data_IF_543957702600
#
_entry.id   IF_543957702600
#
_cell.length_a   1.000
_cell.length_b   1.000
_cell.length_c   1.000
_cell.angle_alpha   90.00
_cell.angle_beta   90.00
_cell.angle_gamma   90.00
#
_symmetry.space_group_name_H-M   'P 1'
#
loop_
_entity.id
_entity.type
_entity.pdbx_description
1 polymer ?
#
# COMPACT_ATOMS: atom_id res chain seq x y z
N UNK A 1 -17.62 -2.65 6.73
CA UNK A 1 -16.18 -1.95 7.15
C UNK A 1 -15.25 -1.86 6.48
N UNK A 2 -14.74 -0.86 6.14
CA UNK A 2 -13.41 -0.31 5.14
C UNK A 2 -12.14 -1.14 5.65
N UNK A 3 -11.46 -1.72 4.96
CA UNK A 3 -10.47 -3.20 5.29
C UNK A 3 -9.30 -2.66 4.59
N UNK A 4 -8.01 -2.38 4.97
CA UNK A 4 -6.98 -2.04 4.26
C UNK A 4 -5.61 -2.74 4.70
N UNK A 5 -4.85 -3.14 3.25
CA UNK A 5 -3.98 -3.88 3.15
C UNK A 5 -2.78 -3.35 3.92
N UNK A 6 -1.81 -3.64 4.57
CA UNK A 6 -0.57 -2.91 4.40
C UNK A 6 0.48 -3.70 4.39
N UNK A 7 1.74 -3.54 3.08
CA UNK A 7 2.50 -4.55 2.69
C UNK A 7 3.90 -3.84 3.14
N UNK A 8 4.39 -4.27 4.09
CA UNK A 8 5.54 -4.09 4.65
C UNK A 8 6.67 -5.12 5.21
N UNK A 9 7.67 -5.00 5.38
CA UNK A 9 8.81 -5.90 5.77
C UNK A 9 9.62 -5.62 7.17
N UNK A 10 8.58 -4.27 7.59
CA UNK A 10 9.07 -3.76 8.74
C UNK A 10 7.91 -3.74 10.22
N UNK A 11 8.50 -4.53 11.14
CA UNK A 11 7.30 -4.93 12.11
C UNK A 11 6.87 -3.76 12.63
N UNK A 12 7.89 -2.47 12.69
CA UNK A 12 7.72 -1.17 13.31
C UNK A 12 6.97 -0.73 12.66
N UNK A 13 7.25 -0.47 11.16
CA UNK A 13 5.85 0.32 9.86
C UNK A 13 4.68 0.02 10.49
N UNK A 14 5.00 -1.12 10.45
CA UNK A 14 3.55 -1.65 10.52
C UNK A 14 2.71 -1.52 11.31
N UNK A 15 3.27 -1.54 12.90
CA UNK A 15 2.18 -0.99 14.01
C UNK A 15 1.98 0.32 14.06
N UNK A 16 3.17 1.18 13.22
CA UNK A 16 3.07 2.93 13.18
C UNK A 16 1.77 3.28 12.30
N UNK A 17 1.33 2.32 11.26
CA UNK A 17 0.32 2.56 10.49
C UNK A 17 -1.09 2.11 10.92
N UNK A 18 -0.54 1.04 10.88
CA UNK A 18 -1.89 0.23 12.09
C UNK A 18 -2.11 1.48 12.85
N UNK A 19 -1.71 1.83 13.82
CA UNK A 19 -2.65 2.26 14.86
C UNK A 19 -3.01 3.91 14.25
N UNK A 20 -2.66 4.60 13.21
CA UNK A 20 -2.84 5.88 12.57
C UNK A 20 -4.61 4.96 11.78
N UNK A 21 -4.79 4.20 11.43
CA UNK A 21 -5.61 3.28 10.64
C UNK A 21 -6.46 2.93 11.52
N UNK A 22 -6.53 2.35 12.60
CA UNK A 22 -7.27 2.02 13.34
C UNK A 22 -8.37 3.70 14.33
N UNK A 23 -7.31 4.05 14.45
CA UNK A 23 -7.84 4.83 15.12
C UNK A 23 -9.47 5.94 14.01
N UNK A 24 -8.97 5.22 13.08
CA UNK A 24 -10.32 6.46 12.11
C UNK A 24 -11.25 5.04 11.72
N UNK A 25 -11.03 3.84 12.55
CA UNK A 25 -12.45 2.70 12.04
C UNK A 25 -11.85 2.12 11.20
N UNK A 26 -11.26 1.66 10.52
CA UNK A 26 -10.40 0.56 9.69
C UNK A 26 -9.87 -0.56 9.78
N UNK A 27 -10.13 -1.33 9.50
CA UNK A 27 -9.64 -2.52 9.95
C UNK A 27 -8.59 -2.72 8.67
N UNK A 28 -7.26 -3.22 9.44
CA UNK A 28 -5.80 -3.66 8.79
C UNK A 28 -5.65 -4.97 8.89
N UNK A 29 -5.35 -5.68 7.68
CA UNK A 29 -4.91 -6.51 7.44
C UNK A 29 -2.85 -6.14 7.15
N UNK A 30 -2.11 -7.37 7.18
CA UNK A 30 -0.66 -7.08 7.30
C UNK A 30 -0.15 -7.97 6.38
N UNK A 31 0.51 -7.83 5.62
CA UNK A 31 1.23 -8.99 4.73
C UNK A 31 3.01 -8.26 4.93
N UNK A 32 3.64 -8.71 4.91
CA UNK A 32 5.41 -8.96 5.25
C UNK A 32 6.64 -9.03 3.83
N UNK A 33 5.84 -9.49 3.19
CA UNK A 33 6.41 -9.20 1.80
C UNK A 33 5.55 -8.93 0.56
N UNK A 34 6.30 -8.74 -0.33
CA UNK A 34 5.62 -8.48 -1.58
C UNK A 34 4.76 -9.67 -1.75
N UNK A 35 5.01 -10.79 -2.02
CA UNK A 35 4.52 -12.07 -2.31
C UNK A 35 3.08 -11.90 -1.55
N UNK A 36 3.18 -11.98 -0.29
CA UNK A 36 2.40 -12.43 0.57
C UNK A 36 1.24 -10.70 0.36
N UNK A 37 1.97 -9.83 -0.06
CA UNK A 37 0.87 -8.96 -0.18
C UNK A 37 -0.11 -9.03 -1.37
N UNK A 38 0.53 -9.67 -2.59
CA UNK A 38 -0.09 -9.92 -3.76
C UNK A 38 -1.52 -11.11 -3.61
N UNK A 39 -0.49 -12.46 -3.27
CA UNK A 39 -1.56 -13.21 -2.40
C UNK A 39 -2.86 -12.66 -1.23
N UNK A 40 -2.68 -11.80 -0.19
CA UNK A 40 -3.58 -11.47 0.33
C UNK A 40 -4.86 -10.34 -0.33
N UNK A 41 -3.69 -9.80 -1.34
CA UNK A 41 -4.93 -8.67 -1.78
C UNK A 41 -5.39 -9.54 -2.95
N UNK A 42 -5.52 -11.03 -3.39
CA UNK A 42 -6.87 -11.59 -4.18
C UNK A 42 -7.29 -12.33 -3.13
N UNK A 43 -7.04 -12.96 -2.34
CA UNK A 43 -7.59 -13.53 -0.84
C UNK A 43 -8.80 -13.12 -0.14
N UNK A 44 -8.16 -12.10 0.41
CA UNK A 44 -8.84 -10.72 1.10
C UNK A 44 -9.64 -9.59 0.49
N UNK A 45 -9.20 -9.73 -0.63
CA UNK A 45 -10.02 -8.02 -1.52
C UNK A 45 -10.10 -7.14 -0.37
N UNK A 46 -9.30 -6.51 -0.19
CA UNK A 46 -9.20 -5.10 0.57
C UNK A 46 -9.76 -4.10 0.19
N UNK A 47 -10.33 -2.91 0.56
CA UNK A 47 -10.43 -1.62 -0.23
C UNK A 47 -9.29 -0.73 -0.73
N UNK A 48 -8.22 -1.07 -0.11
CA UNK A 48 -7.09 -0.56 -0.32
C UNK A 48 -5.90 -0.86 0.09
N UNK A 49 -4.59 -0.74 -0.49
CA UNK A 49 -3.33 -1.27 -0.40
C UNK A 49 -2.55 -0.32 0.06
N UNK A 50 -1.68 -0.17 1.20
CA UNK A 50 -0.63 0.50 1.50
C UNK A 50 0.86 -0.45 0.82
N UNK A 51 1.55 0.47 0.11
CA UNK A 51 2.64 -0.47 -0.48
C UNK A 51 3.90 -0.25 -0.08
N UNK A 52 5.07 -0.63 0.51
CA UNK A 52 6.36 -0.60 0.81
C UNK A 52 6.78 -0.42 -0.73
N UNK A 53 8.17 0.52 -0.83
CA UNK A 53 8.93 -0.01 -2.31
C UNK A 53 9.94 -1.09 -1.92
N UNK A 54 10.59 -1.03 -0.95
CA UNK A 54 11.67 -1.87 -0.74
C UNK A 54 11.41 -2.68 0.40
N UNK A 55 11.48 -3.96 -0.43
CA UNK A 55 11.42 -5.28 -0.06
C UNK A 55 12.25 -6.33 -0.17
N UNK A 56 12.81 -7.86 0.54
CA UNK A 56 12.93 -8.82 -0.06
C UNK A 56 12.20 -9.23 -1.02
N UNK A 57 12.79 -10.17 -2.34
CA UNK A 57 12.30 -10.95 -2.75
C UNK A 57 12.17 -10.24 -3.79
N UNK A 58 10.53 -10.00 -4.01
CA UNK A 58 9.16 -9.31 -4.36
C UNK A 58 9.04 -7.84 -3.88
N UNK A 59 9.68 -7.21 -4.67
CA UNK A 59 10.00 -5.26 -4.05
C UNK A 59 8.14 -4.66 -4.34
N UNK A 60 8.03 -3.26 -3.69
CA UNK A 60 6.80 -3.06 -4.20
C UNK A 60 6.18 -2.80 -5.27
N UNK A 61 7.60 -2.08 -6.23
CA UNK A 61 6.85 -2.43 -7.84
C UNK A 61 6.34 -3.08 -8.32
N UNK A 62 7.06 -4.22 -8.45
CA UNK A 62 6.70 -5.80 -8.68
C UNK A 62 5.69 -6.31 -8.04
N UNK A 63 4.82 -6.25 -6.83
CA UNK A 63 3.89 -6.56 -6.19
C UNK A 63 2.82 -5.53 -6.95
N UNK A 64 2.99 -4.41 -7.12
CA UNK A 64 1.97 -3.61 -7.26
C UNK A 64 1.52 -3.60 -9.40
N UNK A 65 2.73 -4.24 -10.04
CA UNK A 65 1.95 -4.55 -11.08
C UNK A 65 1.31 -5.56 -11.39
N UNK A 66 1.36 -6.68 -10.54
CA UNK A 66 0.76 -8.57 -10.23
C UNK A 66 -0.50 -7.62 -10.32
N UNK A 67 -0.69 -6.83 -8.97
CA UNK A 67 -2.44 -6.40 -8.19
C UNK A 67 -2.75 -5.81 -9.93
N UNK A 68 -2.43 -5.31 -10.51
CA UNK A 68 -3.09 -3.95 -10.66
C UNK A 68 -3.30 -4.14 -12.41
N UNK A 69 -2.47 -5.47 -12.67
CA UNK A 69 -2.37 -5.96 -13.70
C UNK A 69 -3.44 -7.51 -14.10
N UNK A 70 -4.06 -7.74 -12.80
CA UNK A 70 -4.80 -9.13 -12.16
C UNK A 70 -6.53 -8.81 -12.51
N UNK A 71 -7.13 -9.38 -13.06
CA UNK A 71 -8.26 -8.67 -13.23
C UNK A 71 -9.41 -9.34 -12.07
N UNK A 72 -8.98 -9.78 -10.99
CA UNK A 72 -9.60 -9.71 -9.69
C UNK A 72 -9.08 -8.59 -8.60
N UNK A 73 -7.68 -7.90 -8.89
CA UNK A 73 -7.30 -7.18 -8.18
C UNK A 73 -7.40 -5.43 -8.67
N UNK A 74 -7.62 -5.81 -10.27
CA UNK A 74 -6.91 -4.29 -10.49
C UNK A 74 -7.50 -3.51 -9.86
N UNK A 75 -9.41 -3.55 -9.60
CA UNK A 75 -9.90 -2.64 -9.33
C UNK A 75 -9.21 -2.09 -7.62
N UNK A 76 -8.57 -2.30 -7.13
CA UNK A 76 -8.21 -1.70 -6.00
C UNK A 76 -6.82 -1.08 -5.86
N UNK A 77 -7.38 0.44 -5.55
CA UNK A 77 -6.11 1.19 -5.34
C UNK A 77 -5.24 0.63 -4.37
N UNK A 78 -3.66 1.02 -4.62
CA UNK A 78 -2.87 1.25 -4.14
C UNK A 78 -1.59 2.68 -4.02
N UNK A 79 -1.56 2.67 -2.94
CA UNK A 79 -0.47 3.75 -2.57
C UNK A 79 0.96 3.52 -2.18
N UNK A 80 1.95 3.50 -3.17
CA UNK A 80 2.98 3.22 -2.38
C UNK A 80 3.88 4.25 -1.47
N UNK A 81 4.41 3.58 -0.80
CA UNK A 81 5.16 4.30 0.17
C UNK A 81 6.67 4.00 0.29
N UNK A 82 7.81 4.80 0.07
CA UNK A 82 9.30 4.81 0.15
C UNK A 82 9.41 5.77 1.28
N UNK A 83 10.61 5.61 1.17
CA UNK A 83 12.07 6.05 2.03
C UNK A 83 12.59 7.46 1.73
N UNK A 84 12.28 7.08 -0.12
CA UNK A 84 12.99 8.42 -0.70
C UNK A 84 12.73 9.56 -1.52
N UNK A 85 12.29 10.55 -1.34
CA UNK A 85 11.74 11.74 -1.71
C UNK A 85 12.22 11.77 -3.49
N UNK A 86 11.81 11.13 -4.36
CA UNK A 86 12.52 11.25 -5.44
C UNK A 86 11.77 11.13 -6.69
N UNK A 87 12.10 11.80 -7.47
CA UNK A 87 10.88 12.01 -8.48
C UNK A 87 10.93 10.56 -9.31
N UNK A 88 12.45 9.76 -9.79
CA UNK A 88 12.13 8.46 -10.53
C UNK A 88 11.06 7.48 -9.60
N UNK A 89 10.97 7.59 -8.18
CA UNK A 89 10.63 6.47 -7.90
C UNK A 89 8.81 6.93 -7.87
N UNK A 90 8.58 8.04 -7.85
CA UNK A 90 7.15 8.51 -8.48
C UNK A 90 6.91 8.06 -9.69
N UNK A 91 7.82 8.56 -10.52
CA UNK A 91 7.78 7.58 -12.07
C UNK A 91 7.14 6.68 -12.06
N UNK A 92 8.31 5.54 -11.33
CA UNK A 92 8.39 3.85 -11.30
C UNK A 92 6.64 3.61 -10.51
N UNK A 93 6.80 4.48 -9.27
CA UNK A 93 4.92 3.52 -9.14
C UNK A 93 3.76 3.90 -10.01
N UNK A 94 3.66 5.16 -10.62
CA UNK A 94 3.05 5.72 -11.89
C UNK A 94 2.78 4.65 -12.81
N UNK A 95 4.10 3.96 -13.50
CA UNK A 95 4.00 3.21 -14.38
C UNK A 95 3.60 1.63 -13.98
N UNK A 96 3.37 1.60 -12.74
CA UNK A 96 3.04 0.25 -12.14
C UNK A 96 1.68 0.00 -11.52
N UNK A 97 0.77 1.22 -12.20
CA UNK A 97 -0.29 1.34 -11.79
C UNK A 97 -0.55 2.24 -10.03
N UNK A 98 0.00 2.15 -9.62
CA UNK A 98 -0.18 2.87 -8.28
C UNK A 98 -1.01 4.54 -8.37
N UNK A 99 -1.94 3.97 -7.33
CA UNK A 99 -3.00 5.03 -7.49
C UNK A 99 -2.38 6.59 -6.82
N UNK A 100 -1.80 6.48 -5.74
CA UNK A 100 -0.95 7.66 -5.14
C UNK A 100 0.49 7.35 -4.78
N UNK A 101 0.87 8.18 -3.93
CA UNK A 101 2.26 7.67 -3.69
C UNK A 101 3.24 8.42 -2.38
N UNK A 102 3.45 8.30 -1.34
CA UNK A 102 3.87 9.07 -0.20
C UNK A 102 5.48 8.48 -0.11
N UNK A 103 6.17 9.47 0.70
CA UNK A 103 7.28 9.04 1.38
C UNK A 103 7.10 8.94 3.23
N UNK A 104 8.12 8.32 3.27
CA UNK A 104 8.17 7.81 4.90
C UNK A 104 8.84 8.73 5.16
N UNK A 105 8.87 8.85 6.97
CA UNK A 105 7.55 8.70 7.26
C UNK A 105 6.46 9.52 7.08
N UNK A 106 5.01 8.90 6.81
CA UNK A 106 4.07 9.62 5.86
C UNK A 106 3.47 10.61 7.09
N UNK A 107 3.04 11.95 6.64
CA UNK A 107 2.78 12.68 7.60
C UNK A 107 0.89 12.30 7.50
N UNK A 108 0.45 11.88 9.13
CA UNK A 108 -0.92 11.15 8.99
C UNK A 108 -1.76 12.04 8.25
N UNK A 109 -1.76 13.23 8.68
CA UNK A 109 -2.94 14.13 7.56
C UNK A 109 -2.99 13.99 6.33
N UNK A 110 -1.85 13.86 5.54
CA UNK A 110 -1.82 13.40 4.23
C UNK A 110 -2.13 12.39 3.82
N UNK A 111 -1.60 11.28 4.82
CA UNK A 111 -2.26 10.06 4.33
C UNK A 111 -3.24 9.73 4.49
N UNK A 112 -4.05 10.20 5.47
CA UNK A 112 -5.76 10.06 5.72
C UNK A 112 -5.90 10.72 4.37
N UNK A 113 -5.67 11.62 4.26
CA UNK A 113 -7.06 12.81 3.52
C UNK A 113 -6.50 11.89 1.65
N UNK A 114 -5.36 11.43 1.46
CA UNK A 114 -5.03 10.69 0.41
C UNK A 114 -6.25 9.26 0.45
N UNK A 115 -6.04 8.55 1.46
CA UNK A 115 -6.87 7.23 1.54
C UNK A 115 -8.50 7.46 1.52
N UNK A 116 -8.91 8.71 1.91
CA UNK A 116 -10.21 8.79 2.21
C UNK A 116 -10.83 9.65 0.83
N UNK A 117 -9.91 10.16 -0.12
CA UNK A 117 -10.18 10.63 -1.67
C UNK A 117 -10.35 8.76 -2.91
N UNK A 118 -9.54 8.07 -2.14
CA UNK A 118 -9.25 6.91 -3.14
C UNK A 118 -10.60 6.22 -2.94
N UNK A 119 -11.34 5.95 -1.31
CA UNK A 119 -12.37 5.14 -1.24
C UNK A 119 -13.81 5.65 -1.61
N UNK A 120 -13.34 7.25 -2.00
CA UNK A 120 -14.68 8.01 -2.37
C UNK A 120 -15.33 6.75 -4.14
#
# INVERSE_FOLDING_TARGET
MTRILIVDDSPTQINVLTRILAKQGYEVITAGDGAQGVDKASSENPDLILMDVVMPNLNGFQATRQITSNPATRHIPVIMLTSKDQETDKVWAERQGASDYLTKPPVEAELLQKIQALLQ
#
